data_IF_896172210398
#
_entry.id   IF_896172210398
#
_cell.length_a   1.000
_cell.length_b   1.000
_cell.length_c   1.000
_cell.angle_alpha   90.00
_cell.angle_beta   90.00
_cell.angle_gamma   90.00
#
_symmetry.space_group_name_H-M   'P 1'
#
loop_
_entity.id
_entity.type
_entity.pdbx_description
1 polymer ?
#
# COMPACT_ATOMS: atom_id res chain seq x y z
N UNK A 1 56.14 41.81 -44.96
CA UNK A 1 54.53 41.54 -44.18
C UNK A 1 53.98 40.48 -43.96
N UNK A 2 53.99 39.63 -43.37
CA UNK A 2 53.23 38.82 -42.10
C UNK A 2 53.32 38.74 -41.33
N UNK A 3 52.24 39.02 -40.00
CA UNK A 3 52.14 37.95 -39.10
C UNK A 3 52.79 36.96 -38.24
N UNK A 4 52.95 37.77 -37.20
CA UNK A 4 52.38 37.14 -35.60
C UNK A 4 52.31 35.26 -35.50
N UNK A 5 53.28 34.78 -34.59
CA UNK A 5 52.70 33.15 -34.44
C UNK A 5 52.02 33.85 -32.30
N UNK A 6 50.96 33.41 -32.55
CA UNK A 6 50.15 33.47 -31.15
C UNK A 6 50.32 32.27 -30.38
N UNK A 7 50.88 32.21 -29.07
CA UNK A 7 51.49 31.28 -28.21
C UNK A 7 49.96 30.91 -27.97
N UNK A 8 50.17 29.39 -28.15
CA UNK A 8 49.30 28.12 -28.22
C UNK A 8 49.07 27.31 -26.56
N UNK A 9 47.80 28.58 -26.19
CA UNK A 9 47.65 28.00 -24.76
C UNK A 9 46.69 27.09 -24.65
N UNK A 10 47.45 25.09 -24.11
CA UNK A 10 47.04 24.33 -23.96
C UNK A 10 45.90 24.41 -22.75
N UNK A 11 44.52 24.67 -22.95
CA UNK A 11 43.67 24.24 -21.92
C UNK A 11 43.25 22.76 -21.62
N UNK A 12 44.20 22.07 -20.50
CA UNK A 12 43.54 21.11 -20.32
C UNK A 12 42.27 21.01 -19.51
N UNK A 13 41.34 21.44 -19.71
CA UNK A 13 40.01 21.21 -18.82
C UNK A 13 39.31 20.40 -18.79
N UNK A 14 39.69 18.32 -18.98
CA UNK A 14 38.80 17.59 -18.91
C UNK A 14 37.69 17.73 -17.17
N UNK A 15 37.36 18.91 -17.40
CA UNK A 15 36.31 18.86 -16.37
C UNK A 15 35.11 17.87 -17.11
N UNK A 16 35.60 16.39 -16.15
CA UNK A 16 34.32 15.67 -16.51
C UNK A 16 33.12 15.72 -15.72
N UNK A 17 32.09 16.50 -15.90
CA UNK A 17 30.33 16.73 -15.48
C UNK A 17 30.12 15.13 -15.22
N UNK A 18 30.42 14.95 -14.03
CA UNK A 18 29.66 13.78 -13.76
C UNK A 18 28.10 14.44 -13.13
N UNK A 19 27.43 14.29 -14.07
CA UNK A 19 26.10 14.66 -13.82
C UNK A 19 26.14 13.41 -13.14
N UNK A 20 25.99 13.36 -11.76
CA UNK A 20 25.19 12.52 -10.82
C UNK A 20 23.38 12.60 -11.19
N UNK A 21 23.24 12.11 -12.19
CA UNK A 21 21.99 11.86 -12.27
C UNK A 21 21.90 11.02 -10.86
N UNK A 22 21.17 11.34 -10.17
CA UNK A 22 21.15 10.13 -8.74
C UNK A 22 20.15 9.17 -9.57
N UNK A 23 20.20 8.03 -9.77
CA UNK A 23 19.63 7.48 -10.35
C UNK A 23 18.28 7.39 -9.53
N UNK A 24 17.43 8.04 -9.98
CA UNK A 24 16.27 7.94 -9.86
C UNK A 24 15.66 6.96 -9.35
N UNK A 25 15.43 6.15 -8.00
CA UNK A 25 14.80 4.79 -7.79
C UNK A 25 13.77 4.42 -8.74
N UNK A 26 13.58 3.78 -9.74
CA UNK A 26 12.64 3.00 -10.60
C UNK A 26 11.22 3.88 -9.69
N UNK A 27 10.67 5.05 -10.17
CA UNK A 27 9.01 5.36 -9.65
C UNK A 27 8.29 4.23 -9.52
N UNK A 28 8.12 3.71 -7.90
CA UNK A 28 7.31 2.73 -7.30
C UNK A 28 6.35 2.71 -6.63
N UNK A 29 5.60 2.03 -7.29
CA UNK A 29 4.08 2.14 -6.31
C UNK A 29 4.40 0.71 -5.63
N UNK A 30 5.29 0.78 -4.01
CA UNK A 30 5.75 -0.32 -3.63
C UNK A 30 5.03 0.19 -1.98
N UNK A 31 3.94 -0.79 -1.75
CA UNK A 31 3.26 -0.56 -0.71
C UNK A 31 2.74 -1.92 -0.15
N UNK A 32 2.55 -2.13 1.19
CA UNK A 32 2.34 -3.42 2.18
C UNK A 32 1.14 -2.95 3.24
N UNK A 33 -0.05 -4.05 3.46
CA UNK A 33 -1.08 -3.62 4.14
C UNK A 33 -0.39 -4.28 5.37
N UNK A 34 -0.19 -3.72 6.29
CA UNK A 34 -0.16 -4.32 7.27
C UNK A 34 -1.40 -4.75 8.41
N UNK A 35 -2.37 -3.84 8.58
CA UNK A 35 -4.19 -4.13 9.26
C UNK A 35 -4.93 -4.06 8.19
N UNK A 36 -6.07 -4.80 7.55
CA UNK A 36 -6.24 -6.38 8.86
C UNK A 36 -5.16 -7.02 7.68
N UNK A 37 -4.55 -8.36 8.53
CA UNK A 37 -3.88 -9.64 8.32
C UNK A 37 -4.78 -10.44 7.46
N UNK A 38 -4.38 -10.53 5.98
CA UNK A 38 -4.73 -11.75 5.23
C UNK A 38 -4.84 -11.70 4.02
N UNK A 39 -4.27 -11.44 3.01
CA UNK A 39 -3.60 -11.60 1.77
C UNK A 39 -4.50 -12.85 1.32
N UNK A 40 -4.75 -13.02 0.19
CA UNK A 40 -5.43 -14.34 -0.38
C UNK A 40 -4.09 -14.83 -0.23
N UNK A 41 -3.81 -16.06 -0.01
CA UNK A 41 -2.52 -17.37 -0.43
C UNK A 41 -2.75 -17.91 -1.52
N UNK A 42 -1.21 -17.80 -1.93
CA UNK A 42 -1.08 -18.47 -3.13
C UNK A 42 -2.11 -19.19 -4.06
N UNK A 43 -2.22 -18.92 -5.51
CA UNK A 43 -2.78 -19.78 -6.67
C UNK A 43 -2.42 -21.00 -6.66
N UNK A 44 -3.52 -22.00 -6.54
CA UNK A 44 -3.13 -23.34 -6.86
C UNK A 44 -2.39 -23.52 -8.08
N UNK A 45 -1.66 -24.59 -8.18
CA UNK A 45 -0.94 -25.00 -9.43
C UNK A 45 -2.24 -25.22 -10.42
N UNK A 46 -2.05 -24.28 -11.44
CA UNK A 46 -2.73 -24.58 -12.76
C UNK A 46 -2.59 -26.53 -13.23
N UNK A 47 -3.70 -26.48 -13.74
CA UNK A 47 -3.47 -27.94 -13.99
C UNK A 47 -3.14 -28.00 -15.80
N UNK A 48 -1.71 -28.56 -16.60
CA UNK A 48 -1.10 -28.00 -17.47
C UNK A 48 -1.99 -28.05 -18.98
N UNK A 49 -3.36 -28.48 -18.91
CA UNK A 49 -4.19 -28.64 -20.15
C UNK A 49 -5.38 -27.53 -19.40
N UNK A 50 -5.51 -26.53 -18.48
CA UNK A 50 -6.16 -25.43 -17.95
C UNK A 50 -5.58 -24.22 -18.57
N UNK A 51 -6.29 -23.26 -18.79
CA UNK A 51 -5.68 -22.19 -19.30
C UNK A 51 -5.37 -21.37 -18.29
N UNK A 52 -4.00 -20.59 -17.91
CA UNK A 52 -3.97 -19.98 -16.29
C UNK A 52 -5.08 -18.89 -16.11
N UNK A 53 -5.78 -19.28 -14.88
CA UNK A 53 -6.53 -18.36 -14.92
C UNK A 53 -6.13 -17.78 -13.37
N UNK A 54 -5.97 -16.31 -13.98
CA UNK A 54 -5.60 -15.29 -12.79
C UNK A 54 -6.76 -14.42 -12.67
N UNK A 55 -7.25 -14.75 -11.38
CA UNK A 55 -8.35 -13.83 -10.88
C UNK A 55 -8.22 -12.78 -10.47
N UNK A 56 -8.50 -11.46 -10.64
CA UNK A 56 -8.05 -9.80 -10.35
C UNK A 56 -7.75 -9.81 -8.84
N UNK A 57 -7.83 -10.08 -7.83
CA UNK A 57 -7.28 -10.37 -6.79
C UNK A 57 -6.44 -11.90 -6.90
N UNK A 58 -5.06 -11.83 -7.71
CA UNK A 58 -4.70 -12.70 -8.25
C UNK A 58 -3.68 -13.86 -7.22
N UNK A 59 -3.82 -13.18 -6.01
CA UNK A 59 -2.94 -13.83 -4.94
C UNK A 59 -3.58 -15.40 -4.28
N UNK A 60 -4.85 -15.56 -4.28
CA UNK A 60 -5.21 -16.98 -4.01
C UNK A 60 -6.33 -16.97 -3.38
N UNK A 61 -6.75 -18.29 -3.40
CA UNK A 61 -7.82 -19.00 -2.61
C UNK A 61 -8.92 -17.98 -2.15
N UNK A 62 -10.17 -18.17 -2.12
CA UNK A 62 -11.17 -17.91 -1.40
C UNK A 62 -10.92 -17.77 0.05
N UNK A 63 -10.75 -17.11 1.31
CA UNK A 63 -10.29 -17.52 2.23
C UNK A 63 -11.71 -17.82 2.97
N UNK A 64 -11.51 -19.39 3.04
CA UNK A 64 -12.94 -19.58 4.27
C UNK A 64 -13.14 -19.20 5.31
N UNK A 65 -12.42 -18.65 6.16
CA UNK A 65 -12.60 -18.31 7.58
C UNK A 65 -11.53 -16.74 7.51
N UNK A 66 -12.24 -15.96 7.07
CA UNK A 66 -11.45 -14.55 6.74
C UNK A 66 -11.55 -14.03 8.55
N UNK A 67 -10.24 -13.18 8.07
CA UNK A 67 -10.58 -11.75 9.61
C UNK A 67 -11.48 -11.32 9.80
N UNK A 68 -11.96 -11.36 11.28
CA UNK A 68 -12.97 -10.91 11.77
C UNK A 68 -12.46 -8.90 11.38
N UNK A 69 -13.60 -8.10 11.29
CA UNK A 69 -13.43 -6.97 11.20
C UNK A 69 -14.65 -6.34 11.45
N UNK A 70 -14.76 -5.08 12.40
CA UNK A 70 -15.27 -4.33 12.85
C UNK A 70 -16.27 -3.87 11.75
N UNK A 71 -17.56 -3.97 12.10
CA UNK A 71 -18.66 -3.73 10.71
C UNK A 71 -19.45 -2.18 11.22
N UNK A 72 -19.46 -1.77 12.94
CA UNK A 72 -20.36 -0.71 12.74
C UNK A 72 -19.39 0.10 14.04
N UNK A 73 -18.06 -0.41 14.84
CA UNK A 73 -17.33 0.52 15.71
C UNK A 73 -16.31 0.71 15.26
N UNK A 74 -15.49 1.17 15.55
CA UNK A 74 -14.28 2.34 14.90
C UNK A 74 -12.84 1.03 15.03
N UNK A 75 -12.16 1.00 14.21
CA UNK A 75 -11.25 0.19 14.15
C UNK A 75 -10.03 1.11 12.88
N UNK A 76 -9.27 0.36 12.66
CA UNK A 76 -7.63 1.32 12.05
C UNK A 76 -7.48 0.43 10.42
N UNK A 77 -6.79 1.30 9.79
CA UNK A 77 -6.51 0.36 8.84
C UNK A 77 -4.80 0.75 9.08
N UNK A 78 -3.81 -0.16 8.69
CA UNK A 78 -2.32 0.29 8.77
C UNK A 78 -1.81 -0.70 7.59
N UNK A 79 -0.87 0.47 6.86
CA UNK A 79 -0.38 0.33 5.16
C UNK A 79 1.42 0.41 5.79
N UNK A 80 2.63 0.42 4.97
CA UNK A 80 3.65 0.67 4.76
C UNK A 80 3.98 0.64 3.31
N UNK A 81 4.55 1.72 2.98
CA UNK A 81 5.28 1.92 1.90
C UNK A 81 6.07 3.08 1.39
N UNK A 82 5.82 3.33 -0.26
CA UNK A 82 6.90 4.86 -0.38
C UNK A 82 6.01 6.26 0.30
N UNK A 83 6.95 7.26 0.86
CA UNK A 83 6.09 8.59 1.14
C UNK A 83 5.97 9.02 0.30
N UNK A 84 4.32 9.49 0.11
CA UNK A 84 3.58 10.78 -0.89
C UNK A 84 2.60 9.73 -1.99
N UNK A 85 2.97 8.17 -2.08
CA UNK A 85 2.40 7.35 -2.58
C UNK A 85 0.38 7.63 -1.95
N UNK A 86 -0.52 7.49 -2.42
CA UNK A 86 -1.75 7.69 -2.39
C UNK A 86 -2.44 6.41 -2.03
N UNK A 87 -3.23 6.52 -1.15
CA UNK A 87 -3.71 4.84 -0.62
C UNK A 87 -5.04 4.80 -0.49
N UNK A 88 -5.50 3.97 -1.26
CA UNK A 88 -7.05 4.30 -1.07
C UNK A 88 -7.67 2.73 -0.93
N UNK A 89 -8.95 2.30 -0.05
CA UNK A 89 -9.13 1.23 0.72
C UNK A 89 -10.73 1.29 -0.30
N UNK A 90 -11.30 -0.13 -0.33
CA UNK A 90 -12.47 0.10 -1.30
C UNK A 90 -13.25 -1.71 -0.56
N UNK A 91 -14.54 -1.62 -0.81
CA UNK A 91 -14.91 -3.06 -0.58
C UNK A 91 -15.53 -3.32 -1.24
N UNK A 92 -15.78 -4.64 -1.22
CA UNK A 92 -17.42 -5.74 -1.74
C UNK A 92 -17.55 -6.56 -1.17
N UNK A 93 -19.05 -6.74 -1.59
CA UNK A 93 -19.91 -7.90 -0.84
C UNK A 93 -19.46 -9.01 -1.80
N UNK A 94 -19.29 -8.67 -2.94
CA UNK A 94 -19.08 -9.71 -4.22
C UNK A 94 -17.58 -10.63 -3.70
N UNK A 95 -17.39 -11.39 -3.30
CA UNK A 95 -15.78 -12.49 -2.38
C UNK A 95 -15.13 -12.90 -4.21
N UNK A 96 -15.70 -12.57 -4.94
CA UNK A 96 -15.39 -13.28 -6.55
C UNK A 96 -15.08 -12.05 -7.47
N UNK A 97 -14.41 -10.97 -7.03
CA UNK A 97 -14.28 -9.63 -8.26
C UNK A 97 -13.65 -9.57 -9.34
N UNK A 98 -13.99 -9.03 -10.29
CA UNK A 98 -13.06 -9.44 -11.68
C UNK A 98 -12.71 -8.03 -11.98
N UNK A 99 -12.92 -7.10 -11.33
CA UNK A 99 -12.09 -5.80 -11.75
C UNK A 99 -12.27 -4.62 -10.61
N UNK A 100 -11.44 -3.91 -10.97
CA UNK A 100 -11.04 -2.52 -9.90
C UNK A 100 -13.03 -2.15 -9.48
N UNK A 101 -13.26 -1.84 -10.42
CA UNK A 101 -15.15 -1.14 -10.42
C UNK A 101 -16.09 -2.19 -9.94
N UNK A 102 -15.61 -3.79 -9.50
CA UNK A 102 -16.55 -4.04 -8.66
C UNK A 102 -16.34 -3.83 -7.35
N UNK A 103 -15.52 -2.93 -6.52
CA UNK A 103 -15.77 -2.67 -4.99
C UNK A 103 -16.29 -1.49 -5.03
N UNK A 104 -17.58 -0.89 -5.14
CA UNK A 104 -18.40 0.27 -4.94
C UNK A 104 -18.46 1.52 -3.68
N UNK A 105 -18.11 0.42 -2.86
CA UNK A 105 -18.07 0.67 -1.40
C UNK A 105 -16.62 1.55 -1.24
N UNK A 106 -16.16 2.91 -0.84
CA UNK A 106 -15.15 3.88 -0.26
C UNK A 106 -15.51 3.68 0.79
N UNK A 107 -14.02 2.90 1.68
CA UNK A 107 -13.61 2.85 3.09
C UNK A 107 -12.77 4.47 3.00
N UNK A 108 -11.74 4.24 2.13
CA UNK A 108 -10.63 5.72 2.72
C UNK A 108 -9.95 6.12 0.96
N UNK A 109 -10.10 7.40 1.05
CA UNK A 109 -9.56 7.55 -0.88
C UNK A 109 -8.35 8.45 -0.49
N UNK A 110 -7.58 8.32 -1.60
CA UNK A 110 -6.31 8.89 -1.83
C UNK A 110 -5.48 9.61 -0.05
N UNK A 111 -5.21 8.70 0.57
CA UNK A 111 -4.43 9.28 1.64
C UNK A 111 -3.27 9.30 1.51
N UNK A 112 -2.05 10.05 1.74
CA UNK A 112 -0.79 9.97 1.43
C UNK A 112 -0.36 9.19 2.28
N UNK A 113 1.04 8.53 2.26
CA UNK A 113 1.96 7.49 2.89
C UNK A 113 2.67 9.20 3.44
N UNK A 114 3.05 8.95 5.12
CA UNK A 114 3.37 9.67 5.80
C UNK A 114 4.64 9.45 5.23
N UNK A 115 6.03 11.16 5.55
CA UNK A 115 7.79 10.76 5.46
C UNK A 115 8.15 9.29 5.88
N UNK A 116 7.15 9.04 7.29
CA UNK A 116 8.00 7.91 8.12
C UNK A 116 7.50 6.22 7.04
N UNK A 117 6.95 6.03 5.96
CA UNK A 117 6.72 5.44 5.25
C UNK A 117 5.34 4.37 5.90
N UNK A 118 4.90 4.91 6.99
CA UNK A 118 3.92 4.10 7.22
C UNK A 118 2.55 5.22 7.28
N UNK A 119 1.40 4.18 7.40
CA UNK A 119 0.20 4.85 7.70
C UNK A 119 -0.42 4.08 8.51
N UNK A 120 -1.44 5.04 9.69
CA UNK A 120 -2.31 4.30 10.46
C UNK A 120 -3.64 5.61 10.78
N UNK A 121 -4.73 4.59 10.05
CA UNK A 121 -5.81 5.79 10.42
C UNK A 121 -6.79 5.18 11.01
N UNK A 122 -7.39 5.61 12.20
CA UNK A 122 -8.50 5.36 12.58
C UNK A 122 -10.04 5.46 11.62
N UNK A 123 -10.33 4.03 10.63
CA UNK A 123 -11.58 3.92 9.81
C UNK A 123 -13.13 3.48 10.55
N UNK A 124 -13.69 4.47 10.47
CA UNK A 124 -15.46 3.55 10.79
C UNK A 124 -16.19 3.07 9.37
N UNK A 125 -16.52 2.03 9.43
CA UNK A 125 -17.23 1.83 8.01
C UNK A 125 -18.33 2.57 7.61
N UNK A 126 -18.42 3.40 6.50
CA UNK A 126 -19.25 4.43 6.76
C UNK A 126 -20.40 4.22 5.59
N UNK A 127 -20.88 2.84 5.43
CA UNK A 127 -21.90 2.33 4.73
C UNK A 127 -22.23 0.82 5.61
N UNK A 128 -23.41 0.35 5.68
CA UNK A 128 -24.39 -0.47 5.97
C UNK A 128 -23.50 -2.00 5.56
N UNK A 129 -23.30 -2.72 6.55
CA UNK A 129 -23.02 -3.89 7.04
C UNK A 129 -23.38 -5.12 7.72
N UNK A 130 -23.88 -6.28 7.45
CA UNK A 130 -24.33 -6.88 8.59
C UNK A 130 -23.53 -7.99 9.21
N UNK A 131 -24.09 -8.17 10.38
CA UNK A 131 -23.14 -9.28 11.13
C UNK A 131 -22.72 -10.93 10.16
N UNK A 132 -21.54 -11.11 10.34
CA UNK A 132 -21.11 -12.03 9.37
C UNK A 132 -20.81 -12.07 8.44
N UNK A 133 -21.68 -10.94 7.24
CA UNK A 133 -21.00 -10.57 6.29
C UNK A 133 -20.04 -10.69 5.80
N UNK A 134 -19.55 -11.52 4.29
CA UNK A 134 -18.22 -11.58 3.74
C UNK A 134 -18.19 -11.13 2.75
N UNK A 135 -17.45 -10.41 2.72
CA UNK A 135 -16.50 -9.45 1.33
C UNK A 135 -14.84 -9.43 1.60
N UNK A 136 -15.20 -8.49 0.51
CA UNK A 136 -13.47 -8.11 -0.10
C UNK A 136 -12.92 -6.96 0.17
N UNK A 137 -12.02 -6.74 0.82
CA UNK A 137 -11.64 -5.78 0.72
C UNK A 137 -10.37 -5.15 -0.32
N UNK A 138 -10.45 -4.15 -1.01
CA UNK A 138 -9.34 -3.96 -2.08
C UNK A 138 -8.48 -2.51 -1.31
N UNK A 139 -7.41 -2.64 -1.66
CA UNK A 139 -6.03 -1.60 -1.25
C UNK A 139 -5.75 -1.12 -2.71
N UNK A 140 -5.14 0.12 -2.82
CA UNK A 140 -4.26 0.38 -3.51
C UNK A 140 -3.59 1.61 -3.57
N UNK A 141 -2.06 1.42 -3.53
CA UNK A 141 -1.57 2.64 -3.77
C UNK A 141 -1.01 3.11 -5.12
N UNK A 142 -1.19 4.54 -5.25
CA UNK A 142 -0.88 4.85 -6.57
C UNK A 142 0.46 6.26 -6.76
N UNK A 143 1.21 5.81 -7.26
CA UNK A 143 2.11 6.83 -7.26
C UNK A 143 1.79 8.11 -7.99
N UNK A 144 1.39 9.24 -7.98
CA UNK A 144 0.89 10.58 -7.77
C UNK A 144 1.94 10.96 -9.30
N UNK A 145 3.23 10.85 -9.11
CA UNK A 145 4.14 11.33 -9.89
C UNK A 145 3.99 10.41 -11.76
N UNK A 146 3.63 9.19 -11.28
CA UNK A 146 3.85 8.12 -12.33
C UNK A 146 2.69 7.41 -12.81
N UNK A 147 1.35 7.70 -12.24
CA UNK A 147 0.31 7.02 -12.18
C UNK A 147 0.12 5.64 -11.88
N UNK A 148 1.25 4.52 -11.87
CA UNK A 148 1.57 3.56 -11.58
C UNK A 148 1.13 3.00 -10.08
N UNK A 149 0.29 1.63 -10.31
CA UNK A 149 -0.69 1.35 -9.13
C UNK A 149 -0.04 -0.17 -8.52
N UNK A 150 0.16 -0.32 -7.34
CA UNK A 150 0.13 -1.56 -7.13
C UNK A 150 -1.09 -1.72 -6.07
N UNK A 151 -1.37 -3.19 -5.89
CA UNK A 151 -2.84 -3.35 -5.18
C UNK A 151 -2.58 -4.81 -4.33
N UNK A 152 -3.73 -4.72 -3.23
CA UNK A 152 -4.11 -6.01 -2.38
C UNK A 152 -5.49 -6.28 -2.25
N UNK A 153 -6.15 -7.21 -1.80
CA UNK A 153 -7.18 -7.47 -1.60
C UNK A 153 -6.94 -8.70 -0.08
N UNK A 154 -7.99 -8.30 0.55
CA UNK A 154 -7.79 -9.31 1.62
C UNK A 154 -9.00 -9.75 1.72
N UNK A 155 -10.02 -11.10 2.11
CA UNK A 155 -10.70 -10.72 2.44
C UNK A 155 -11.34 -10.82 3.59
N UNK A 156 -12.44 -9.97 4.25
CA UNK A 156 -12.94 -9.95 5.34
C UNK A 156 -13.95 -10.65 5.97
N UNK A 157 -14.83 -10.80 6.96
CA UNK A 157 -15.67 -11.08 7.84
C UNK A 157 -16.37 -9.80 8.69
N UNK A 158 -17.48 -9.31 8.76
CA UNK A 158 -17.88 -8.19 9.28
C UNK A 158 -18.55 -8.84 10.31
N UNK A 159 -17.77 -8.11 11.60
CA UNK A 159 -18.38 -8.60 13.01
C UNK A 159 -18.33 -7.48 13.96
N UNK A 160 -19.36 -7.31 14.94
CA UNK A 160 -19.33 -6.90 16.18
C UNK A 160 -18.44 -7.21 16.88
N UNK A 161 -17.35 -6.14 16.95
CA UNK A 161 -16.23 -6.11 17.45
C UNK A 161 -16.71 -5.31 18.83
N UNK A 162 -16.13 -5.09 19.99
CA UNK A 162 -15.82 -3.82 21.23
C UNK A 162 -14.84 -2.56 20.57
N UNK A 163 -15.05 -1.83 20.63
CA UNK A 163 -14.62 -1.18 20.19
C UNK A 163 -13.12 -0.74 21.22
N UNK A 164 -12.19 -0.71 20.91
CA UNK A 164 -10.93 -0.69 21.47
C UNK A 164 -10.70 0.58 21.69
N UNK A 165 -10.16 0.75 22.99
CA UNK A 165 -10.57 1.72 23.79
C UNK A 165 -9.18 2.77 22.45
N UNK A 166 -9.60 4.36 22.95
CA UNK A 166 -8.76 5.42 22.27
C UNK A 166 -7.27 5.13 21.96
N UNK A 167 -6.58 4.22 23.06
CA UNK A 167 -5.40 3.80 23.01
C UNK A 167 -4.60 3.23 21.72
N UNK A 168 -3.73 3.75 20.69
CA UNK A 168 -3.64 3.32 19.63
C UNK A 168 -3.12 1.77 19.54
N UNK A 169 -3.78 0.57 18.56
CA UNK A 169 -3.38 -0.54 19.09
C UNK A 169 -1.48 -0.92 18.88
N UNK A 170 -0.75 -1.54 19.17
CA UNK A 170 0.66 -1.49 19.33
C UNK A 170 1.60 -1.80 18.41
N UNK A 171 0.24 -2.26 17.00
CA UNK A 171 1.26 -2.17 15.32
C UNK A 171 0.84 -0.62 14.77
N UNK A 172 0.89 0.53 15.88
CA UNK A 172 0.32 1.94 15.33
C UNK A 172 1.01 2.91 16.19
N UNK A 173 2.18 3.55 15.98
CA UNK A 173 2.69 4.49 16.81
C UNK A 173 1.40 5.75 16.49
N UNK A 174 1.08 6.41 17.41
CA UNK A 174 0.27 7.56 17.89
C UNK A 174 1.10 8.26 16.66
N UNK A 175 0.14 9.00 16.00
CA UNK A 175 0.39 10.01 15.08
C UNK A 175 0.97 9.96 13.82
N UNK A 176 1.22 8.24 13.58
CA UNK A 176 2.13 7.87 12.40
C UNK A 176 3.64 7.71 12.63
N UNK A 177 4.23 7.88 13.39
CA UNK A 177 5.43 7.73 14.31
C UNK A 177 5.70 6.09 14.07
N UNK A 178 7.37 6.39 14.31
CA UNK A 178 8.33 5.19 13.79
C UNK A 178 8.23 4.23 14.93
N UNK A 179 7.15 3.43 15.39
CA UNK A 179 7.26 2.58 16.34
C UNK A 179 7.15 2.86 17.75
N UNK A 180 6.51 2.20 18.73
CA UNK A 180 6.58 2.60 19.93
C UNK A 180 7.90 2.37 20.62
N UNK A 181 8.57 3.64 20.97
CA UNK A 181 9.82 3.62 21.73
C UNK A 181 9.97 2.30 22.73
N UNK A 182 10.99 1.68 22.78
CA UNK A 182 11.05 0.23 23.61
C UNK A 182 10.81 1.35 25.09
N UNK A 183 9.76 0.54 26.30
CA UNK A 183 9.70 1.32 27.39
C UNK A 183 11.27 1.24 28.16
N UNK A 184 11.84 2.23 28.54
CA UNK A 184 13.02 2.01 29.69
C UNK A 184 13.69 1.24 30.37
N UNK A 185 12.19 0.65 30.75
CA UNK A 185 12.35 -0.38 31.70
C UNK A 185 12.55 -2.17 31.18
N UNK A 186 13.01 -1.90 30.51
CA UNK A 186 14.01 -2.84 29.22
C UNK A 186 15.31 -2.41 28.36
N UNK A 187 16.00 -1.19 28.85
CA UNK A 187 17.45 -0.66 28.43
C UNK A 187 18.19 -1.15 29.91
#
# INVERSE_FOLDING_TARGET
MPNVPTVLTFLLALGTGINLASAAAPAHAGFHVQYPWSSRGANLPSRPELDEFHPFCPKGEIVHNPQAYARSSRTFLSFSGHPGDLVTALYTRNRVPKKRDDFPHIILQDLPIQPSGQVCVNVTIPFETKLNEMGVMYFEAKDPATGKVQYFCTDVKMADTEALPEEHPAMCAAGNETLIPMPDEYL
#
